data_IF_368872000288
#
_entry.id   IF_368872000288
#
_cell.length_a   1.000
_cell.length_b   1.000
_cell.length_c   1.000
_cell.angle_alpha   90.00
_cell.angle_beta   90.00
_cell.angle_gamma   90.00
#
_symmetry.space_group_name_H-M   'P 1'
#
loop_
_entity.id
_entity.type
_entity.pdbx_description
1 polymer ?
#
# COMPACT_ATOMS: atom_id res chain seq x y z
N UNK A 1 -26.97 -31.17 12.39
CA UNK A 1 -25.93 -31.53 12.47
C UNK A 1 -25.13 -30.75 11.15
N UNK A 2 -25.53 -29.43 10.71
CA UNK A 2 -24.76 -28.39 9.67
C UNK A 2 -24.04 -27.54 10.44
N UNK A 3 -23.99 -27.63 11.47
CA UNK A 3 -23.09 -26.11 12.22
C UNK A 3 -21.68 -26.93 12.37
N UNK A 4 -21.21 -27.81 12.60
CA UNK A 4 -20.00 -27.94 12.57
C UNK A 4 -18.98 -27.30 11.12
N UNK A 5 -19.85 -27.73 10.17
CA UNK A 5 -18.61 -27.12 8.70
C UNK A 5 -18.69 -25.59 8.70
N UNK A 6 -19.41 -24.81 9.18
CA UNK A 6 -19.32 -23.06 8.89
C UNK A 6 -18.73 -22.80 10.03
N UNK A 7 -18.23 -23.30 11.73
CA UNK A 7 -17.00 -23.05 12.25
C UNK A 7 -16.20 -23.46 11.87
N UNK A 8 -15.43 -24.89 11.23
CA UNK A 8 -14.12 -24.51 10.31
C UNK A 8 -13.90 -23.76 9.40
N UNK A 9 -15.06 -23.52 8.71
CA UNK A 9 -14.86 -22.80 7.34
C UNK A 9 -14.40 -20.84 8.00
N UNK A 10 -14.79 -20.41 8.96
CA UNK A 10 -14.51 -19.28 9.65
C UNK A 10 -13.42 -19.08 10.08
N UNK A 11 -12.89 -20.05 10.99
CA UNK A 11 -11.95 -20.17 12.02
C UNK A 11 -10.69 -19.88 10.67
N UNK A 12 -10.58 -21.04 9.61
CA UNK A 12 -9.97 -21.17 8.95
C UNK A 12 -9.57 -20.03 7.94
N UNK A 13 -10.58 -18.71 7.84
CA UNK A 13 -10.55 -17.74 6.65
C UNK A 13 -9.57 -16.62 7.97
N UNK A 14 -9.97 -16.62 9.18
CA UNK A 14 -9.21 -15.56 9.98
C UNK A 14 -7.36 -16.29 10.04
N UNK A 15 -7.71 -17.88 10.42
CA UNK A 15 -6.15 -18.21 9.94
C UNK A 15 -5.28 -17.65 8.83
N UNK A 16 -6.09 -18.29 7.01
CA UNK A 16 -5.51 -17.80 6.14
C UNK A 16 -4.98 -16.43 6.30
N UNK A 17 -6.37 -15.03 6.37
CA UNK A 17 -5.65 -13.92 6.31
C UNK A 17 -4.16 -13.69 7.27
N UNK A 18 -4.37 -14.19 8.47
CA UNK A 18 -3.11 -14.09 9.40
C UNK A 18 -1.93 -14.22 8.39
N UNK A 19 -1.55 -15.24 8.08
CA UNK A 19 -0.55 -15.30 7.14
C UNK A 19 -0.22 -14.25 6.11
N UNK A 20 -0.93 -13.91 5.29
CA UNK A 20 -0.87 -12.89 4.42
C UNK A 20 -0.64 -11.42 5.44
N UNK A 21 -0.99 -11.38 6.65
CA UNK A 21 -0.33 -10.49 7.39
C UNK A 21 0.84 -10.27 8.02
N UNK A 22 1.22 -11.26 8.37
CA UNK A 22 2.61 -11.64 8.55
C UNK A 22 3.81 -11.31 7.07
N UNK A 23 3.00 -11.62 6.38
CA UNK A 23 4.43 -11.66 4.95
C UNK A 23 4.19 -10.24 4.55
N UNK A 24 2.82 -9.42 4.86
CA UNK A 24 2.88 -7.88 4.87
C UNK A 24 3.46 -7.24 5.64
N UNK A 25 4.44 -7.26 6.82
CA UNK A 25 5.08 -7.04 7.67
C UNK A 25 6.33 -7.65 7.62
N UNK A 26 6.69 -8.56 7.23
CA UNK A 26 7.95 -8.51 6.53
C UNK A 26 8.11 -8.14 5.37
N UNK A 27 7.75 -8.20 4.71
CA UNK A 27 8.07 -7.38 2.96
C UNK A 27 7.81 -5.72 3.22
N UNK A 28 7.07 -5.69 4.08
CA UNK A 28 6.87 -3.71 4.42
C UNK A 28 7.90 -3.50 5.54
N UNK A 29 8.53 -4.20 6.07
CA UNK A 29 9.80 -4.15 6.88
C UNK A 29 11.01 -4.16 5.82
N UNK A 30 11.14 -5.01 5.85
CA UNK A 30 12.11 -5.46 4.14
C UNK A 30 12.67 -4.12 3.47
N UNK A 31 11.48 -3.67 2.61
CA UNK A 31 11.26 -2.25 2.33
C UNK A 31 11.65 -0.89 2.62
N UNK A 32 11.25 -0.93 4.20
CA UNK A 32 11.43 0.15 4.83
C UNK A 32 13.28 -0.02 5.05
N UNK A 33 13.37 -1.18 5.49
CA UNK A 33 15.13 -1.46 5.60
C UNK A 33 15.99 -1.21 4.46
N UNK A 34 15.22 -1.38 3.21
CA UNK A 34 16.53 -1.41 2.00
C UNK A 34 16.82 0.41 1.84
N UNK A 35 15.75 1.17 2.45
CA UNK A 35 15.99 2.43 2.38
C UNK A 35 17.54 3.06 2.51
N UNK A 36 17.70 1.95 3.75
CA UNK A 36 19.73 2.08 4.44
C UNK A 36 20.37 1.31 3.70
N UNK A 37 20.57 0.65 2.97
CA UNK A 37 20.82 0.03 1.64
C UNK A 37 21.60 0.17 0.68
N UNK A 38 22.82 0.80 0.55
CA UNK A 38 23.04 1.23 -0.41
C UNK A 38 22.88 0.36 -2.02
N UNK A 39 22.84 0.98 -3.00
CA UNK A 39 22.63 0.72 -4.15
C UNK A 39 24.05 1.00 -4.94
N UNK A 40 24.45 0.16 -5.13
CA UNK A 40 25.72 0.06 -5.47
C UNK A 40 26.04 -0.08 -7.19
N UNK A 41 26.65 1.00 -8.07
CA UNK A 41 27.09 0.89 -9.35
C UNK A 41 28.75 0.36 -9.74
N UNK A 42 28.85 -0.54 -10.79
CA UNK A 42 29.81 -1.08 -11.46
C UNK A 42 30.92 0.34 -11.43
N UNK A 43 30.80 1.20 -11.45
CA UNK A 43 31.55 2.82 -11.62
C UNK A 43 32.19 3.28 -9.76
N UNK A 44 31.64 2.66 -9.27
CA UNK A 44 32.63 2.83 -8.02
C UNK A 44 31.64 4.10 -6.72
N UNK A 45 30.64 4.35 -7.75
CA UNK A 45 29.88 5.03 -6.80
C UNK A 45 28.53 4.38 -5.92
N UNK A 46 28.25 4.26 -4.86
CA UNK A 46 26.82 3.95 -4.24
C UNK A 46 26.37 4.94 -3.83
N UNK A 47 24.83 4.92 -4.18
CA UNK A 47 23.34 5.59 -3.83
C UNK A 47 22.95 5.63 -2.63
N UNK A 48 23.43 5.87 -1.44
CA UNK A 48 22.29 5.51 -0.33
C UNK A 48 21.53 6.33 -0.32
N UNK A 49 20.16 6.09 -0.33
CA UNK A 49 18.95 6.56 -0.48
C UNK A 49 18.26 7.40 1.10
N UNK A 50 19.06 7.31 2.09
CA UNK A 50 18.95 7.66 3.44
C UNK A 50 20.76 8.60 3.17
N UNK A 51 21.12 8.17 3.02
CA UNK A 51 22.47 9.39 2.82
C UNK A 51 22.26 10.69 1.95
N UNK A 52 21.57 10.10 0.69
CA UNK A 52 21.81 10.92 -0.37
C UNK A 52 20.40 11.94 -0.39
N UNK A 53 19.14 11.68 0.36
CA UNK A 53 18.55 12.26 0.88
C UNK A 53 18.56 13.41 1.69
N UNK A 54 19.24 13.31 2.61
CA UNK A 54 20.09 14.14 3.56
C UNK A 54 20.83 15.00 2.87
N UNK A 55 21.99 14.46 2.02
CA UNK A 55 22.82 15.39 1.70
C UNK A 55 22.03 16.28 0.72
N UNK A 56 20.86 15.94 0.09
CA UNK A 56 20.16 16.83 -1.01
C UNK A 56 19.52 17.82 -0.09
N UNK A 57 18.41 17.37 1.29
CA UNK A 57 18.38 18.53 2.32
C UNK A 57 19.67 19.23 2.75
N UNK A 58 20.72 18.78 2.74
CA UNK A 58 21.62 20.12 3.46
C UNK A 58 22.09 20.57 2.63
N UNK A 59 22.63 20.48 1.36
CA UNK A 59 22.22 20.88 -0.10
C UNK A 59 21.42 22.17 0.10
N UNK A 60 19.76 21.57 -0.38
CA UNK A 60 18.89 22.91 0.03
C UNK A 60 19.10 23.71 0.84
N UNK A 61 19.55 24.07 1.93
CA UNK A 61 19.34 24.23 3.01
C UNK A 61 20.01 25.54 3.00
N UNK A 62 21.92 24.85 2.60
CA UNK A 62 22.53 25.53 1.90
C UNK A 62 22.54 26.73 0.56
N UNK A 63 22.21 25.94 0.13
CA UNK A 63 21.74 26.40 -1.82
C UNK A 63 20.48 26.68 -1.91
N UNK A 64 19.64 27.36 -1.28
CA UNK A 64 18.51 27.57 -2.10
C UNK A 64 17.68 27.42 -3.17
N UNK A 65 17.32 26.54 -3.91
CA UNK A 65 16.75 26.31 -5.31
C UNK A 65 16.43 28.26 -5.75
N UNK A 66 16.71 28.67 -6.74
CA UNK A 66 16.44 29.96 -6.83
C UNK A 66 16.08 29.92 -8.22
N UNK A 67 14.90 28.85 -8.43
CA UNK A 67 13.91 29.10 -9.33
C UNK A 67 12.70 27.81 -8.96
N UNK A 68 12.00 28.42 -9.36
CA UNK A 68 11.06 27.23 -9.11
C UNK A 68 11.17 25.64 -9.90
N UNK A 69 11.75 26.12 -10.74
CA UNK A 69 12.06 24.63 -11.58
C UNK A 69 13.14 23.58 -10.39
N UNK A 70 14.01 24.24 -10.15
CA UNK A 70 15.35 23.76 -9.25
C UNK A 70 14.41 23.17 -7.88
N UNK A 71 12.91 24.23 -7.53
CA UNK A 71 12.40 23.48 -6.29
C UNK A 71 11.49 22.77 -6.31
N UNK A 72 10.66 22.65 -7.57
CA UNK A 72 10.07 21.13 -8.10
C UNK A 72 11.44 20.20 -8.44
N UNK A 73 11.84 20.06 -8.81
CA UNK A 73 13.37 18.98 -9.14
C UNK A 73 13.71 18.07 -7.94
N UNK A 74 13.97 19.75 -6.89
CA UNK A 74 14.26 19.22 -5.49
C UNK A 74 13.68 18.01 -4.69
N UNK A 75 12.27 18.70 -5.08
CA UNK A 75 11.12 18.28 -4.45
C UNK A 75 10.80 16.78 -5.24
N UNK A 76 10.90 16.17 -6.64
CA UNK A 76 10.95 15.54 -6.94
C UNK A 76 12.12 14.16 -6.67
N UNK A 77 13.10 14.86 -6.39
CA UNK A 77 14.32 13.78 -6.09
C UNK A 77 14.12 13.41 -5.34
N UNK A 78 13.65 14.27 -3.80
CA UNK A 78 13.77 13.85 -2.19
C UNK A 78 12.51 13.02 -2.39
N UNK A 79 11.37 13.10 -3.15
CA UNK A 79 10.19 12.23 -2.79
C UNK A 79 10.44 11.28 -3.35
N UNK A 80 11.02 10.77 -4.92
CA UNK A 80 11.70 9.83 -5.53
C UNK A 80 12.64 8.48 -4.47
N UNK A 81 13.08 9.34 -4.00
CA UNK A 81 14.07 8.79 -2.44
C UNK A 81 13.72 7.97 -1.41
N UNK A 82 12.60 9.03 -0.76
CA UNK A 82 12.03 8.69 0.18
C UNK A 82 10.48 7.72 0.72
N UNK A 83 9.61 8.29 -0.51
CA UNK A 83 7.74 8.03 -0.66
C UNK A 83 7.81 6.32 -0.53
N UNK A 84 8.76 5.86 -1.32
CA UNK A 84 9.05 4.05 -1.88
C UNK A 84 9.20 3.23 -0.45
N UNK A 85 9.60 3.97 0.50
CA UNK A 85 10.54 3.56 2.07
C UNK A 85 9.39 3.45 2.48
N UNK A 86 8.50 4.96 2.57
CA UNK A 86 7.41 5.47 3.53
C UNK A 86 6.22 4.54 3.24
N UNK A 87 5.93 4.31 2.02
CA UNK A 87 4.72 2.82 1.85
C UNK A 87 5.48 2.06 2.63
N UNK A 88 6.21 1.32 2.58
CA UNK A 88 6.93 0.45 3.23
C UNK A 88 6.77 0.41 4.94
N UNK A 89 6.80 1.54 5.67
CA UNK A 89 6.70 2.28 6.98
C UNK A 89 5.06 1.76 7.19
N UNK A 90 4.43 2.36 6.47
CA UNK A 90 3.10 2.70 7.00
C UNK A 90 2.41 1.25 6.50
N UNK A 91 2.71 0.44 5.43
CA UNK A 91 2.41 -0.87 5.36
C UNK A 91 2.41 -1.74 6.44
N UNK A 92 3.77 -1.94 7.40
CA UNK A 92 3.82 -2.53 8.91
C UNK A 92 3.04 -1.44 9.62
N UNK A 93 2.96 -0.51 9.80
CA UNK A 93 2.14 0.18 10.94
C UNK A 93 0.84 -0.48 10.25
N UNK A 94 0.39 0.12 9.50
CA UNK A 94 -1.17 -0.41 9.09
C UNK A 94 -1.36 -2.32 9.53
N UNK A 95 -0.76 -2.62 9.21
CA UNK A 95 -0.30 -4.92 9.77
C UNK A 95 -0.60 -4.92 11.30
N UNK A 96 0.36 -4.21 12.04
CA UNK A 96 0.29 -4.14 13.34
C UNK A 96 -1.34 -3.56 13.88
N UNK A 97 -1.40 -2.29 13.24
CA UNK A 97 -3.23 -1.86 13.63
C UNK A 97 -4.21 -2.69 13.60
N UNK A 98 -3.71 -3.69 12.19
CA UNK A 98 -5.07 -4.42 12.40
C UNK A 98 -5.08 -5.56 12.72
N UNK A 99 -3.84 -6.37 13.42
CA UNK A 99 -3.82 -7.27 14.37
C UNK A 99 -4.27 -7.02 15.73
N UNK A 100 -3.95 -5.50 15.98
CA UNK A 100 -4.70 -5.24 17.57
C UNK A 100 -6.38 -4.73 17.17
N UNK A 101 -6.20 -4.95 16.64
CA UNK A 101 -7.83 -4.94 16.68
C UNK A 101 -8.38 -3.03 15.94
N UNK A 102 -7.17 -2.29 15.88
CA UNK A 102 -6.91 -0.78 15.93
C UNK A 102 -7.42 -0.52 14.47
N UNK A 103 -8.82 -0.37 13.97
CA UNK A 103 -9.62 -0.21 13.13
C UNK A 103 -9.18 1.66 12.41
N UNK A 104 -9.27 2.48 13.04
CA UNK A 104 -9.11 3.73 12.92
C UNK A 104 -8.09 4.16 12.20
N UNK A 105 -6.77 3.40 13.30
CA UNK A 105 -5.49 3.47 12.78
C UNK A 105 -5.09 2.85 11.79
N UNK A 106 -5.19 1.99 11.19
CA UNK A 106 -4.82 1.21 9.79
C UNK A 106 -6.03 2.17 9.05
N UNK A 107 -6.73 2.69 9.13
CA UNK A 107 -7.56 3.48 8.21
C UNK A 107 -6.78 4.67 7.98
N UNK A 108 -6.49 5.29 9.03
CA UNK A 108 -5.44 6.55 8.69
C UNK A 108 -3.54 6.36 8.16
N UNK A 109 -3.27 5.22 8.54
CA UNK A 109 -2.01 4.95 7.89
C UNK A 109 -2.47 4.43 6.33
N UNK A 110 -3.22 3.99 6.16
CA UNK A 110 -3.72 4.28 4.44
C UNK A 110 -4.09 5.30 3.91
N UNK A 111 -4.80 6.11 4.65
CA UNK A 111 -4.91 7.31 4.06
C UNK A 111 -3.78 8.00 3.91
N UNK A 112 -2.38 8.18 5.01
CA UNK A 112 -1.36 8.60 5.16
C UNK A 112 0.13 7.88 3.77
N UNK A 113 0.14 6.94 3.60
CA UNK A 113 0.39 5.79 2.68
C UNK A 113 -0.19 6.86 1.34
N UNK A 114 -1.57 6.89 0.86
CA UNK A 114 -2.50 7.53 0.02
C UNK A 114 -1.89 8.67 -0.69
N UNK A 115 -1.54 9.75 0.80
CA UNK A 115 -1.33 11.10 0.77
C UNK A 115 -0.04 11.36 0.44
N UNK A 116 0.78 10.60 1.06
CA UNK A 116 1.89 10.49 0.26
C UNK A 116 2.26 10.45 -1.04
N UNK A 117 1.72 9.22 -1.80
CA UNK A 117 1.58 8.99 -2.96
C UNK A 117 1.13 10.31 -3.79
N UNK A 118 -0.25 10.76 -3.47
CA UNK A 118 -1.04 11.67 -4.56
C UNK A 118 0.20 12.84 -4.52
N UNK A 119 0.79 13.61 -3.26
CA UNK A 119 1.78 14.58 -3.32
C UNK A 119 3.05 14.11 -4.32
N UNK A 120 3.14 12.85 -4.23
CA UNK A 120 4.57 12.71 -5.14
C UNK A 120 4.08 12.60 -6.90
N UNK A 121 2.76 12.20 -6.96
CA UNK A 121 2.50 11.95 -8.59
C UNK A 121 1.87 13.59 -8.55
N UNK A 122 1.65 14.64 -7.74
CA UNK A 122 1.24 15.93 -8.33
C UNK A 122 2.58 16.91 -8.67
N UNK A 123 3.42 16.28 -7.71
CA UNK A 123 5.09 17.21 -7.98
C UNK A 123 5.75 16.98 -8.99
N UNK A 124 5.77 15.33 -9.35
CA UNK A 124 6.59 15.33 -10.61
C UNK A 124 5.82 15.41 -11.71
N UNK A 125 4.36 15.37 -11.68
CA UNK A 125 3.41 16.20 -12.49
C UNK A 125 3.82 17.27 -13.01
N UNK A 126 3.91 17.93 -11.86
CA UNK A 126 4.41 20.04 -11.76
C UNK A 126 5.42 20.22 -12.58
N UNK A 127 6.58 19.00 -12.12
CA UNK A 127 8.24 19.23 -13.15
C UNK A 127 8.06 18.99 -14.82
N UNK A 128 6.85 18.14 -14.94
CA UNK A 128 7.04 17.49 -16.50
C UNK A 128 6.40 18.49 -17.08
N UNK A 129 5.60 19.27 -16.86
CA UNK A 129 4.63 20.65 -16.78
C UNK A 129 5.42 21.77 -16.68
N UNK A 130 6.42 21.77 -16.23
CA UNK A 130 7.49 22.85 -15.85
C UNK A 130 8.75 22.90 -16.88
N UNK A 131 8.91 21.59 -17.02
CA UNK A 131 9.67 21.47 -18.28
C UNK A 131 9.15 21.49 -19.46
N UNK A 132 7.98 20.89 -19.99
CA UNK A 132 7.55 21.54 -21.04
C UNK A 132 6.94 22.94 -21.44
N UNK A 133 7.10 23.51 -20.72
CA UNK A 133 6.50 25.06 -20.28
C UNK A 133 7.92 26.00 -20.67
N UNK A 134 9.05 25.20 -20.50
CA UNK A 134 10.28 26.20 -20.69
C UNK A 134 10.84 25.77 -22.35
N UNK A 135 11.16 24.49 -22.64
CA UNK A 135 12.10 23.90 -23.60
C UNK A 135 10.71 23.86 -24.63
N UNK A 136 9.74 23.47 -24.55
CA UNK A 136 8.66 22.91 -25.78
C UNK A 136 8.48 21.60 -25.65
N UNK A 137 7.51 21.25 -26.51
CA UNK A 137 7.43 19.50 -26.70
C UNK A 137 8.49 18.78 -26.90
N UNK A 138 9.00 19.13 -28.26
CA UNK A 138 10.03 18.97 -29.13
C UNK A 138 11.35 18.20 -28.68
N UNK A 139 12.10 19.56 -27.81
CA UNK A 139 13.48 19.68 -27.08
C UNK A 139 13.01 18.95 -25.64
N UNK A 140 11.63 19.18 -25.04
CA UNK A 140 11.55 18.25 -23.88
C UNK A 140 11.84 16.90 -23.89
N UNK A 141 11.01 16.69 -25.04
CA UNK A 141 10.90 14.90 -25.46
C UNK A 141 12.42 14.58 -26.04
N UNK A 142 13.11 15.21 -26.18
CA UNK A 142 14.51 14.99 -26.63
C UNK A 142 15.23 14.90 -24.81
N UNK A 143 14.94 15.56 -23.97
CA UNK A 143 15.59 15.52 -22.80
C UNK A 143 14.87 14.17 -22.02
N UNK A 144 13.95 14.03 -22.24
CA UNK A 144 13.16 12.99 -21.75
C UNK A 144 13.38 11.27 -22.60
N UNK A 145 13.94 11.39 -23.95
CA UNK A 145 14.21 10.33 -24.72
C UNK A 145 15.60 10.04 -24.86
N UNK A 146 16.45 10.82 -23.93
CA UNK A 146 17.81 10.44 -23.58
C UNK A 146 17.85 10.12 -22.05
N UNK A 147 17.13 10.45 -21.07
CA UNK A 147 16.60 9.90 -20.23
C UNK A 147 15.62 8.68 -20.07
N UNK A 148 15.97 7.71 -19.99
CA UNK A 148 14.85 6.12 -19.52
C UNK A 148 13.53 6.23 -18.66
N UNK A 149 14.34 7.04 -17.73
CA UNK A 149 13.56 7.75 -16.31
C UNK A 149 12.46 8.37 -17.02
N UNK A 150 13.03 8.95 -18.29
CA UNK A 150 11.56 10.22 -18.42
C UNK A 150 10.27 9.36 -18.88
N UNK A 151 10.15 9.18 -20.07
CA UNK A 151 9.06 7.90 -20.61
C UNK A 151 8.66 7.36 -19.44
N UNK A 152 9.52 6.31 -18.98
CA UNK A 152 8.95 5.69 -17.12
C UNK A 152 8.12 7.45 -16.61
N UNK A 153 8.64 8.00 -16.11
CA UNK A 153 7.92 8.98 -15.89
C UNK A 153 6.94 9.77 -15.78
N UNK A 154 6.74 9.88 -17.45
CA UNK A 154 5.59 10.27 -17.88
C UNK A 154 4.18 9.02 -18.07
N UNK A 155 4.71 8.21 -17.75
CA UNK A 155 3.68 6.87 -18.07
C UNK A 155 3.17 7.05 -16.85
N UNK A 156 4.12 6.75 -15.55
CA UNK A 156 3.80 7.26 -13.84
C UNK A 156 2.69 8.34 -14.23
N UNK A 157 3.09 9.54 -14.36
CA UNK A 157 2.61 11.13 -14.27
C UNK A 157 1.12 11.04 -15.19
N UNK A 158 1.28 10.37 -16.49
CA UNK A 158 -0.50 10.69 -16.32
C UNK A 158 -1.47 9.62 -16.01
N UNK A 159 -0.64 8.39 -16.01
CA UNK A 159 -1.74 7.37 -15.10
C UNK A 159 -2.11 6.86 -13.95
N UNK A 160 -1.08 7.40 -12.99
CA UNK A 160 -0.96 7.75 -11.65
C UNK A 160 -1.91 8.53 -11.19
N UNK A 161 -1.96 9.66 -11.01
CA UNK A 161 -2.63 10.99 -10.83
C UNK A 161 -4.11 10.46 -11.12
N UNK A 162 -4.53 9.59 -12.41
CA UNK A 162 -6.14 9.26 -12.70
C UNK A 162 -6.62 8.59 -12.11
N UNK A 163 -5.82 7.21 -12.03
CA UNK A 163 -5.94 5.79 -10.91
C UNK A 163 -6.31 6.46 -9.09
N UNK A 164 -5.20 7.26 -8.86
CA UNK A 164 -4.92 7.38 -7.40
C UNK A 164 -6.20 8.41 -7.20
N UNK A 165 -6.77 9.66 -8.10
CA UNK A 165 -7.90 10.53 -7.73
C UNK A 165 -8.64 9.86 -8.06
N UNK A 166 -9.42 9.05 -8.81
CA UNK A 166 -10.55 7.76 -9.44
C UNK A 166 -10.46 6.87 -7.79
N UNK A 167 -9.50 5.74 -7.40
CA UNK A 167 -9.31 5.66 -6.01
C UNK A 167 -9.69 6.50 -4.89
N UNK A 168 -9.55 7.90 -4.58
CA UNK A 168 -9.45 8.65 -3.30
C UNK A 168 -10.93 8.79 -3.39
N UNK A 169 -11.72 9.20 -4.33
CA UNK A 169 -13.04 9.39 -4.51
C UNK A 169 -14.01 7.90 -4.53
N UNK A 170 -13.40 6.82 -4.88
CA UNK A 170 -13.92 5.95 -4.90
C UNK A 170 -14.06 5.45 -3.36
N UNK A 171 -13.04 5.67 -2.69
CA UNK A 171 -12.47 5.46 -1.09
C UNK A 171 -13.33 6.07 -0.32
N UNK A 172 -13.39 7.73 -0.42
CA UNK A 172 -14.20 8.20 0.26
C UNK A 172 -15.77 8.00 0.19
N UNK A 173 -16.22 7.27 -1.03
CA UNK A 173 -17.56 7.13 -1.00
C UNK A 173 -18.08 5.33 -0.28
N UNK A 174 -16.90 4.62 -0.44
CA UNK A 174 -16.82 3.03 0.27
C UNK A 174 -16.47 3.15 1.53
N UNK A 175 -17.38 2.85 2.52
CA UNK A 175 -17.18 2.76 4.12
C UNK A 175 -16.03 1.45 4.15
N UNK A 176 -16.48 0.40 3.91
CA UNK A 176 -15.98 -0.93 4.10
C UNK A 176 -14.86 -1.49 3.41
N UNK A 177 -14.78 -1.18 2.48
CA UNK A 177 -13.79 -1.53 1.40
C UNK A 177 -12.41 -1.07 0.99
N UNK A 178 -12.48 0.56 1.65
CA UNK A 178 -10.95 1.23 1.69
C UNK A 178 -9.63 1.07 1.36
N UNK A 179 -9.79 0.19 2.86
CA UNK A 179 -8.27 0.05 3.20
C UNK A 179 -7.25 -1.04 2.11
N UNK A 180 -7.67 -1.96 2.02
CA UNK A 180 -7.15 -3.24 0.80
C UNK A 180 -6.97 -2.65 -0.11
N UNK A 181 -7.66 -1.58 -0.82
CA UNK A 181 -7.80 -1.20 -2.01
C UNK A 181 -6.72 0.02 -1.81
N UNK A 182 -6.11 0.84 -0.95
CA UNK A 182 -5.00 1.80 -1.14
C UNK A 182 -4.07 0.93 -0.75
N UNK A 183 -3.72 -0.33 -0.36
CA UNK A 183 -2.47 -1.06 0.35
C UNK A 183 -1.99 -1.41 -1.34
N UNK A 184 -2.92 -1.57 -1.56
CA UNK A 184 -2.80 -2.58 -3.23
C UNK A 184 -2.45 -1.54 -4.10
N UNK A 185 -3.09 -0.44 -4.02
CA UNK A 185 -2.60 0.27 -5.38
C UNK A 185 -0.83 1.20 -4.56
N UNK A 186 -1.00 1.60 -3.62
CA UNK A 186 0.39 1.62 -3.43
C UNK A 186 1.69 0.80 -3.55
N UNK A 187 1.24 -0.23 -3.01
CA UNK A 187 2.06 -1.88 -3.46
C UNK A 187 2.51 -2.06 -4.56
N UNK A 188 1.89 -1.55 -5.34
CA UNK A 188 1.60 -1.46 -7.14
C UNK A 188 2.45 -0.78 -7.41
N UNK A 189 2.53 0.85 -7.26
CA UNK A 189 3.15 1.68 -7.39
C UNK A 189 4.88 1.64 -6.81
N UNK A 190 4.78 1.38 -5.82
CA UNK A 190 6.17 0.80 -5.53
C UNK A 190 7.09 -0.12 -6.81
N UNK A 191 6.18 -0.91 -6.76
CA UNK A 191 6.76 -2.43 -7.27
C UNK A 191 6.95 -1.66 -8.90
N UNK A 192 5.85 -0.87 -9.30
CA UNK A 192 6.56 0.00 -11.01
C UNK A 192 7.40 0.97 -10.93
N UNK A 193 7.68 1.54 -9.37
CA UNK A 193 8.43 2.64 -9.16
C UNK A 193 9.74 1.83 -9.49
N UNK A 194 10.61 0.99 -8.71
CA UNK A 194 11.75 -0.06 -8.14
C UNK A 194 11.70 -0.75 -9.81
N UNK A 195 10.75 -1.29 -10.44
CA UNK A 195 10.74 -1.68 -11.82
C UNK A 195 11.17 -0.69 -13.23
N UNK A 196 10.91 0.44 -13.05
CA UNK A 196 11.21 1.26 -13.82
C UNK A 196 12.49 1.61 -13.23
N UNK A 197 13.55 1.60 -12.21
CA UNK A 197 14.62 2.27 -11.52
C UNK A 197 15.70 0.82 -11.98
N UNK A 198 15.37 -0.44 -11.71
CA UNK A 198 15.88 -1.30 -12.02
C UNK A 198 16.41 -1.51 -13.64
N UNK A 199 15.21 -1.14 -14.54
CA UNK A 199 14.97 -1.49 -16.21
C UNK A 199 16.09 0.30 -16.58
N UNK A 200 15.95 1.19 -15.61
CA UNK A 200 17.07 2.30 -16.25
C UNK A 200 18.43 1.79 -15.86
N UNK A 201 18.92 1.34 -14.67
CA UNK A 201 20.48 0.95 -14.54
C UNK A 201 20.64 -0.30 -15.75
N UNK A 202 19.64 -1.46 -16.18
CA UNK A 202 20.13 -2.15 -16.94
C UNK A 202 20.37 -1.63 -18.49
N UNK A 203 20.05 -0.42 -18.38
CA UNK A 203 20.02 0.35 -20.06
C UNK A 203 21.47 0.93 -19.97
N UNK A 204 21.68 1.59 -18.63
CA UNK A 204 23.07 2.75 -18.02
C UNK A 204 24.31 1.63 -17.76
N UNK A 205 24.11 0.27 -17.57
CA UNK A 205 25.08 -0.60 -17.69
C UNK A 205 25.13 -1.67 -16.54
N UNK A 206 25.69 -3.07 -16.82
CA UNK A 206 25.61 -3.95 -15.59
C UNK A 206 26.15 -3.94 -14.45
N UNK A 207 25.61 -2.50 -13.77
CA UNK A 207 26.07 -2.15 -12.32
C UNK A 207 24.97 -3.06 -11.39
N UNK A 208 25.26 -3.60 -10.58
CA UNK A 208 24.45 -4.62 -9.45
C UNK A 208 23.83 -3.44 -8.38
N UNK A 209 22.39 -3.40 -8.89
CA UNK A 209 21.92 -2.86 -8.20
C UNK A 209 20.95 -3.33 -7.34
N UNK A 210 21.80 -4.09 -6.24
CA UNK A 210 21.36 -5.01 -4.85
C UNK A 210 19.83 -4.17 -4.14
N UNK A 211 19.97 -2.86 -3.82
CA UNK A 211 19.14 -2.54 -2.81
C UNK A 211 17.80 -2.15 -3.83
N UNK A 212 18.13 -1.75 -5.44
CA UNK A 212 16.84 -1.85 -6.14
C UNK A 212 15.90 -2.65 -6.56
N UNK A 213 17.10 -4.29 -6.68
CA UNK A 213 16.37 -5.07 -6.67
C UNK A 213 15.65 -6.02 -5.48
N UNK A 214 16.08 -5.83 -4.26
CA UNK A 214 15.93 -5.58 -2.81
C UNK A 214 14.23 -5.08 -2.51
N UNK A 215 14.60 -3.84 -2.90
CA UNK A 215 13.09 -3.09 -2.89
C UNK A 215 12.21 -3.35 -4.11
N UNK A 216 12.00 -4.03 -5.06
CA UNK A 216 11.46 -4.23 -6.20
C UNK A 216 10.97 -6.17 -5.64
N UNK A 217 11.67 -6.70 -5.27
CA UNK A 217 11.31 -8.01 -4.52
C UNK A 217 10.23 -7.65 -3.52
N UNK A 218 10.64 -6.79 -2.11
CA UNK A 218 9.94 -6.09 -0.88
C UNK A 218 8.65 -5.98 -1.58
N UNK A 219 8.50 -4.89 -3.00
CA UNK A 219 7.18 -4.39 -3.26
C UNK A 219 6.12 -5.54 -3.85
N UNK A 220 6.93 -6.41 -4.68
CA UNK A 220 6.22 -7.65 -5.28
C UNK A 220 5.49 -8.37 -3.88
N UNK A 221 6.35 -9.12 -3.29
CA UNK A 221 6.41 -9.51 -2.01
C UNK A 221 4.86 -9.36 -1.24
N UNK A 222 5.09 -7.56 -0.87
CA UNK A 222 3.60 -6.57 -0.34
C UNK A 222 2.80 -6.25 -1.29
N UNK A 223 2.48 -6.52 -2.51
CA UNK A 223 0.91 -6.32 -3.21
C UNK A 223 0.46 -8.03 -2.98
N UNK A 224 1.76 -9.22 -3.49
CA UNK A 224 0.99 -10.59 -2.92
C UNK A 224 0.37 -10.39 -1.83
N UNK A 225 0.77 -10.28 -0.72
CA UNK A 225 0.74 -10.41 0.53
C UNK A 225 -0.93 -9.60 0.43
N UNK A 226 -0.92 -8.08 0.01
CA UNK A 226 -2.25 -7.38 -0.08
C UNK A 226 -3.37 -8.15 -0.49
N UNK A 227 -2.89 -8.68 -2.20
CA UNK A 227 -4.07 -9.63 -2.97
C UNK A 227 -4.12 -10.57 -2.14
N UNK A 228 -3.51 -11.44 -1.75
CA UNK A 228 -3.58 -12.41 -0.60
C UNK A 228 -4.70 -12.67 0.50
N UNK A 229 -4.26 -11.38 1.37
CA UNK A 229 -5.11 -10.87 2.30
C UNK A 229 -6.36 -10.54 1.82
N UNK A 230 -6.71 -9.83 1.03
CA UNK A 230 -8.04 -9.80 0.45
C UNK A 230 -8.88 -11.01 -0.48
N UNK A 231 -7.87 -11.71 -0.98
CA UNK A 231 -8.37 -12.64 -1.55
C UNK A 231 -9.07 -13.36 0.19
N UNK A 232 -8.54 -13.89 0.90
CA UNK A 232 -8.84 -14.41 2.22
C UNK A 232 -9.96 -14.06 2.86
N UNK A 233 -10.01 -12.90 2.76
CA UNK A 233 -10.78 -11.91 3.50
C UNK A 233 -12.16 -12.14 3.02
N UNK A 234 -12.57 -11.96 1.40
CA UNK A 234 -13.73 -12.06 0.41
C UNK A 234 -13.76 -13.55 0.24
N UNK A 235 -13.23 -14.18 0.71
CA UNK A 235 -13.37 -15.87 -0.34
C UNK A 235 -13.10 -15.56 -1.09
N UNK A 236 -12.79 -14.88 -2.41
CA UNK A 236 -13.17 -15.45 -3.30
C UNK A 236 -11.24 -15.66 -4.12
N UNK A 237 -11.82 -15.50 -5.81
CA UNK A 237 -10.59 -16.72 -6.42
C UNK A 237 -9.46 -14.95 -6.66
N UNK A 238 -8.39 -15.18 -7.04
CA UNK A 238 -7.13 -14.28 -7.09
C UNK A 238 -7.28 -13.26 -8.15
N UNK A 239 -8.01 -13.77 -9.09
CA UNK A 239 -8.42 -13.14 -10.42
C UNK A 239 -9.78 -12.11 -10.23
N UNK A 240 -10.42 -12.79 -9.84
CA UNK A 240 -11.79 -12.06 -9.03
C UNK A 240 -11.03 -10.28 -8.29
N UNK A 241 -10.15 -10.92 -7.23
CA UNK A 241 -10.01 -10.15 -6.25
C UNK A 241 -9.24 -8.75 -6.72
N UNK A 242 -7.95 -9.36 -7.87
CA UNK A 242 -7.26 -8.17 -8.28
C UNK A 242 -8.37 -7.28 -9.19
N UNK A 243 -8.77 -7.96 -10.16
CA UNK A 243 -10.09 -6.87 -10.56
C UNK A 243 -10.83 -5.96 -9.66
N UNK A 244 -11.51 -6.82 -9.04
CA UNK A 244 -11.80 -5.70 -7.97
C UNK A 244 -10.88 -4.75 -7.09
N UNK A 245 -9.82 -5.10 -6.95
CA UNK A 245 -8.96 -4.25 -6.06
C UNK A 245 -8.66 -2.74 -7.02
N UNK A 246 -8.67 -3.56 -8.60
CA UNK A 246 -8.14 -2.68 -9.72
C UNK A 246 -9.10 -1.65 -9.62
N UNK A 247 -10.73 -2.02 -9.91
CA UNK A 247 -11.87 -1.04 -10.13
C UNK A 247 -12.49 -0.44 -8.76
N UNK A 248 -11.90 -0.76 -7.43
CA UNK A 248 -12.16 -0.47 -6.08
C UNK A 248 -13.60 -0.77 -6.10
N UNK A 249 -14.07 -1.95 -6.33
CA UNK A 249 -15.44 -2.38 -6.42
C UNK A 249 -14.99 -3.83 -5.27
N UNK A 250 -14.20 -3.69 -4.40
CA UNK A 250 -13.76 -4.57 -3.20
C UNK A 250 -15.17 -5.57 -2.84
N UNK A 251 -16.16 -6.70 -2.89
CA UNK A 251 -16.83 -6.34 -2.12
C UNK A 251 -16.86 -7.36 -0.60
N UNK A 252 -17.80 -6.53 -0.51
CA UNK A 252 -17.93 -6.43 1.33
C UNK A 252 -17.45 -7.63 1.73
N UNK A 253 -16.40 -7.85 2.78
CA UNK A 253 -16.66 -8.47 3.69
C UNK A 253 -17.61 -9.58 3.92
N UNK A 254 -17.65 -10.84 3.75
CA UNK A 254 -18.78 -11.92 3.85
C UNK A 254 -19.37 -11.47 5.14
N UNK A 255 -20.54 -11.03 4.86
CA UNK A 255 -20.97 -10.81 6.51
C UNK A 255 -20.70 -11.06 7.11
N UNK A 256 -19.93 -10.74 8.43
CA UNK A 256 -19.77 -10.95 9.38
C UNK A 256 -20.81 -11.45 10.85
N UNK A 257 -22.01 -11.29 9.74
CA UNK A 257 -23.06 -11.66 11.16
C UNK A 257 -22.88 -12.76 12.25
N UNK A 258 -23.21 -11.93 13.68
CA UNK A 258 -22.70 -12.92 14.27
C UNK A 258 -21.30 -13.40 14.85
N UNK A 259 -20.36 -12.66 13.74
CA UNK A 259 -18.73 -12.54 14.41
C UNK A 259 -18.81 -11.84 15.42
N UNK A 260 -17.04 -11.50 16.19
CA UNK A 260 -17.00 -10.45 17.28
C UNK A 260 -16.23 -9.59 16.39
N UNK A 261 -16.63 -8.66 16.66
CA UNK A 261 -15.74 -7.10 16.00
C UNK A 261 -14.38 -7.10 16.27
N UNK A 262 -14.15 -7.81 17.73
CA UNK A 262 -12.54 -7.67 18.03
C UNK A 262 -11.73 -8.64 17.38
N UNK A 263 -11.80 -10.16 17.28
CA UNK A 263 -11.11 -10.91 16.90
C UNK A 263 -11.91 -11.81 15.49
N UNK A 264 -12.90 -11.64 15.13
CA UNK A 264 -13.72 -12.03 14.20
C UNK A 264 -14.12 -13.39 14.69
N UNK A 265 -13.82 -13.89 16.14
CA UNK A 265 -14.71 -15.36 16.64
C UNK A 265 -16.32 -15.52 15.82
N UNK A 266 -16.72 -16.58 16.09
CA UNK A 266 -18.15 -16.43 15.55
C UNK A 266 -18.76 -16.85 16.93
N UNK A 267 -19.54 -15.87 17.01
CA UNK A 267 -20.50 -15.71 18.54
C UNK A 267 -21.93 -16.72 18.67
N UNK A 268 -22.08 -17.34 17.63
CA UNK A 268 -23.32 -18.07 17.27
C UNK A 268 -23.28 -19.09 18.43
N UNK A 269 -24.48 -19.33 19.50
CA UNK A 269 -24.33 -20.42 20.10
C UNK A 269 -24.05 -20.43 21.33
N UNK A 270 -23.18 -19.05 21.74
CA UNK A 270 -23.08 -18.83 22.85
C UNK A 270 -23.73 -18.26 23.78
N UNK A 271 -23.91 -18.30 25.17
CA UNK A 271 -24.90 -18.15 26.30
C UNK A 271 -24.47 -16.67 26.97
N UNK A 272 -23.28 -16.02 26.61
CA UNK A 272 -22.88 -14.83 27.08
C UNK A 272 -22.24 -13.71 26.61
N UNK A 273 -22.94 -13.03 26.30
CA UNK A 273 -22.41 -11.34 24.91
C UNK A 273 -21.18 -11.41 25.13
N UNK A 274 -19.79 -11.86 25.45
CA UNK A 274 -18.80 -11.94 25.70
C UNK A 274 -18.01 -12.56 24.76
N UNK A 275 -16.70 -12.47 24.05
CA UNK A 275 -16.19 -13.77 22.85
C UNK A 275 -15.20 -14.28 23.92
N UNK A 276 -15.25 -15.63 23.84
CA UNK A 276 -14.63 -16.33 24.63
C UNK A 276 -12.81 -16.15 24.02
N UNK A 277 -12.78 -16.28 23.04
CA UNK A 277 -11.28 -15.53 22.57
C UNK A 277 -10.66 -14.25 23.39
N UNK A 278 -11.17 -13.42 22.98
CA UNK A 278 -10.77 -11.86 23.12
C UNK A 278 -11.48 -11.35 24.42
N UNK A 279 -12.17 -11.93 24.73
CA UNK A 279 -12.75 -11.11 26.48
C UNK A 279 -13.76 -10.27 25.96
N UNK A 280 -13.96 -9.59 25.16
CA UNK A 280 -14.47 -8.79 24.66
C UNK A 280 -16.09 -8.92 24.70
N UNK A 281 -17.02 -7.89 25.54
CA UNK A 281 -17.94 -7.99 25.34
C UNK A 281 -18.71 -7.05 24.31
N UNK A 282 -19.36 -7.77 23.48
CA UNK A 282 -20.35 -7.41 22.28
C UNK A 282 -21.89 -6.77 22.29
N UNK A 283 -22.48 -6.54 21.47
CA UNK A 283 -23.90 -6.39 21.85
C UNK A 283 -24.31 -7.16 20.48
N UNK A 284 -25.71 -7.02 19.81
CA UNK A 284 -26.31 -7.88 19.20
C UNK A 284 -26.23 -6.69 17.85
N UNK A 285 -26.56 -5.25 18.01
CA UNK A 285 -26.30 -4.67 17.00
C UNK A 285 -25.03 -4.64 16.20
N UNK A 286 -24.39 -4.25 17.53
CA UNK A 286 -22.45 -4.56 17.25
C UNK A 286 -22.35 -5.76 16.38
N UNK A 287 -22.87 -6.43 16.65
CA UNK A 287 -22.55 -7.77 15.16
C UNK A 287 -23.74 -8.01 13.99
N UNK A 288 -24.77 -7.66 14.33
CA UNK A 288 -25.74 -7.04 13.07
C UNK A 288 -26.86 -8.32 12.92
N UNK A 289 -26.58 -9.00 14.20
CA UNK A 289 -27.31 -10.61 14.43
C UNK A 289 -28.07 -10.22 15.54
N UNK A 290 -29.54 -10.96 14.91
CA UNK A 290 -30.62 -11.02 16.31
C UNK A 290 -30.42 -11.89 17.27
N UNK A 291 -30.91 -11.94 18.40
CA UNK A 291 -30.48 -12.96 19.61
C UNK A 291 -30.93 -14.69 19.01
N UNK A 292 -32.52 -14.41 18.63
CA UNK A 292 -32.74 -15.46 18.03
C UNK A 292 -31.67 -16.45 16.48
N UNK A 293 -31.17 -15.72 16.18
CA UNK A 293 -30.27 -15.49 15.01
C UNK A 293 -28.92 -16.35 15.60
N UNK A 294 -29.01 -15.79 16.75
CA UNK A 294 -27.59 -16.31 17.54
C UNK A 294 -27.78 -17.82 18.56
N UNK A 295 -28.86 -17.90 18.35
CA UNK A 295 -29.14 -18.72 19.23
C UNK A 295 -29.45 -18.51 21.03
N UNK A 296 -28.90 -17.59 21.23
CA UNK A 296 -29.63 -16.96 22.49
C UNK A 296 -30.86 -17.63 22.71
N UNK A 297 -31.41 -18.12 23.71
CA UNK A 297 -33.09 -18.79 24.04
C UNK A 297 -33.08 -17.61 25.21
N UNK A 298 -34.29 -16.55 24.82
CA UNK A 298 -34.58 -16.05 25.64
C UNK A 298 -35.08 -16.75 26.87
N UNK A 299 -34.82 -16.60 27.90
CA UNK A 299 -35.20 -17.29 29.59
C UNK A 299 -36.86 -16.62 29.48
N UNK A 300 -37.65 -17.66 29.39
CA UNK A 300 -38.94 -17.02 29.31
C UNK A 300 -39.59 -17.28 30.96
#
# INVERSE_FOLDING_TARGET
MANGSHISAAQSTTRRAHKWQWLKLASGSLLASSFFTPMMYEKGGAVNPCRDAFALLSEVRQHPPSSVKDTILVGVLLTGLVVPYVIGFFAVAAAIAARCGWRHLTSLCSVLMFAVLTFYCAGALGYSVACVAEYGIREAVGYFEVSLLGLGVLGFLGFVPFLTVGHLLASLRAETGAPPCRAFLGSLLALLWFGTLVLVAEVEGPGALHGACLSLGSSLMLLVAVIGEAAAVTRQSWGQTIRQLLTCRLAAPIDMKGACPGCGYNLYGLTEQRCPECGRAFTFEEIGATPEEMGFRSAG
#
